data_IF_125874298566
#
_entry.id   IF_125874298566
#
_cell.length_a   1.000
_cell.length_b   1.000
_cell.length_c   1.000
_cell.angle_alpha   90.00
_cell.angle_beta   90.00
_cell.angle_gamma   90.00
#
_symmetry.space_group_name_H-M   'P 1'
#
loop_
_entity.id
_entity.type
_entity.pdbx_description
1 polymer ?
#
# COMPACT_ATOMS: atom_id res chain seq x y z
N UNK A 1 32.63 -44.82 18.87
CA UNK A 1 32.17 -45.04 17.53
C UNK A 1 31.50 -43.20 17.92
N UNK A 2 31.83 -42.74 17.31
CA UNK A 2 31.50 -41.22 17.68
C UNK A 2 30.09 -40.55 16.49
N UNK A 3 29.15 -39.82 17.20
CA UNK A 3 27.95 -39.42 16.78
C UNK A 3 28.22 -38.38 16.29
N UNK A 4 28.41 -37.62 15.22
CA UNK A 4 28.14 -35.82 15.04
C UNK A 4 26.50 -35.99 14.67
N UNK A 5 26.28 -35.19 15.31
CA UNK A 5 24.60 -34.69 14.83
C UNK A 5 24.70 -33.19 14.47
N UNK A 6 24.36 -33.36 13.26
CA UNK A 6 24.41 -31.89 12.46
C UNK A 6 23.15 -30.67 13.34
N UNK A 7 24.41 -29.61 12.80
CA UNK A 7 24.05 -28.09 13.36
C UNK A 7 23.75 -27.92 12.04
N UNK A 8 22.71 -27.65 11.94
CA UNK A 8 21.78 -26.60 10.62
C UNK A 8 22.43 -25.48 10.87
N UNK A 9 22.62 -25.00 9.99
CA UNK A 9 22.84 -23.24 9.65
C UNK A 9 21.95 -22.98 8.53
N UNK A 10 20.98 -22.17 9.47
CA UNK A 10 19.97 -21.27 8.86
C UNK A 10 20.94 -20.10 8.13
N UNK A 11 21.23 -20.41 7.09
CA UNK A 11 21.90 -19.02 6.17
C UNK A 11 20.66 -18.55 5.66
N UNK A 12 20.57 -17.12 6.79
CA UNK A 12 19.66 -15.98 6.29
C UNK A 12 20.11 -15.73 5.23
N UNK A 13 19.29 -15.49 3.96
CA UNK A 13 19.89 -15.34 2.74
C UNK A 13 19.23 -13.28 3.15
N UNK A 14 19.99 -12.44 3.44
CA UNK A 14 19.74 -10.90 3.31
C UNK A 14 19.43 -10.57 1.72
N UNK A 15 18.70 -10.88 1.27
CA UNK A 15 18.87 -10.49 -0.17
C UNK A 15 18.88 -9.33 -0.27
N UNK A 16 19.84 -8.66 -1.20
CA UNK A 16 20.21 -6.95 -1.18
C UNK A 16 18.32 -6.28 -2.13
N UNK A 17 17.73 -6.02 -1.00
CA UNK A 17 16.80 -5.93 -1.79
C UNK A 17 17.26 -4.37 -1.81
N UNK A 18 17.35 -3.94 -3.42
CA UNK A 18 17.50 -2.40 -3.85
C UNK A 18 16.24 -2.05 -3.77
N UNK A 19 16.28 -0.80 -2.14
CA UNK A 19 15.23 0.05 -2.03
C UNK A 19 15.46 0.76 -3.43
N UNK A 20 13.97 0.42 -3.95
CA UNK A 20 13.49 1.65 -4.78
C UNK A 20 12.64 2.71 -4.12
N UNK A 21 13.82 3.75 -4.02
CA UNK A 21 13.44 4.92 -3.53
C UNK A 21 11.93 5.23 -4.14
N UNK A 22 10.72 5.78 -2.61
CA UNK A 22 9.83 6.64 -3.55
C UNK A 22 10.12 7.58 -4.38
N UNK A 23 9.53 7.28 -5.28
CA UNK A 23 9.94 8.81 -6.48
C UNK A 23 8.43 9.34 -6.46
N UNK A 24 8.81 10.29 -6.10
CA UNK A 24 7.27 11.42 -5.97
C UNK A 24 7.40 11.86 -7.46
N UNK A 25 5.78 11.71 -7.63
CA UNK A 25 5.25 11.52 -8.97
C UNK A 25 4.94 13.35 -9.46
N UNK A 26 5.58 13.94 -10.34
CA UNK A 26 5.21 15.11 -10.53
C UNK A 26 4.81 15.23 -11.92
N UNK A 27 3.76 15.50 -12.48
CA UNK A 27 3.49 15.81 -13.95
C UNK A 27 4.01 17.32 -14.26
N UNK A 28 4.44 17.35 -15.82
CA UNK A 28 5.12 18.78 -15.73
C UNK A 28 3.76 19.31 -16.04
N UNK A 29 3.69 20.89 -15.62
CA UNK A 29 2.43 21.64 -15.94
C UNK A 29 1.56 21.75 -17.29
N UNK A 30 0.74 21.54 -17.79
CA UNK A 30 0.29 21.38 -19.22
C UNK A 30 0.52 20.42 -19.81
N UNK A 31 1.15 19.12 -19.36
CA UNK A 31 1.60 17.61 -20.25
C UNK A 31 0.90 17.06 -19.29
N UNK A 32 -0.68 16.30 -20.12
CA UNK A 32 -0.74 14.99 -19.46
C UNK A 32 0.58 13.81 -19.47
N UNK A 33 0.71 13.14 -18.49
CA UNK A 33 2.15 12.66 -18.76
C UNK A 33 1.53 11.22 -18.23
N UNK A 34 0.43 11.40 -16.84
CA UNK A 34 0.33 10.17 -16.38
C UNK A 34 -1.19 9.38 -17.67
N UNK A 35 -1.17 8.03 -17.08
CA UNK A 35 -2.36 7.29 -17.86
C UNK A 35 -3.43 7.30 -17.49
N UNK A 36 -3.92 7.88 -18.82
CA UNK A 36 -5.81 8.38 -18.89
C UNK A 36 -6.27 6.70 -19.56
N UNK A 37 -5.34 5.82 -20.04
CA UNK A 37 -6.50 4.79 -20.97
C UNK A 37 -6.75 3.54 -20.35
N UNK A 38 -6.78 3.63 -18.35
CA UNK A 38 -7.50 2.67 -17.62
C UNK A 38 -7.03 1.22 -17.80
N UNK A 39 -6.00 0.92 -18.84
CA UNK A 39 -5.67 -0.14 -19.10
C UNK A 39 -3.86 -0.49 -18.66
N UNK A 40 -2.70 0.44 -19.17
CA UNK A 40 -2.07 0.97 -18.74
C UNK A 40 -1.15 1.82 -17.04
N UNK A 41 -1.42 1.72 -16.37
CA UNK A 41 -1.49 2.46 -15.13
C UNK A 41 -0.25 2.98 -14.82
N UNK A 42 -0.21 4.32 -14.66
CA UNK A 42 1.51 4.74 -14.56
C UNK A 42 1.38 3.85 -12.86
N UNK A 43 2.62 3.41 -12.68
CA UNK A 43 3.40 2.85 -11.88
C UNK A 43 3.94 3.80 -10.81
N UNK A 44 3.53 3.44 -9.37
CA UNK A 44 3.61 4.25 -8.19
C UNK A 44 3.93 3.44 -7.19
N UNK A 45 5.65 3.04 -6.94
CA UNK A 45 5.71 2.27 -5.68
C UNK A 45 6.34 3.01 -4.95
N UNK A 46 5.88 2.86 -3.64
CA UNK A 46 5.57 3.87 -2.75
C UNK A 46 7.20 3.48 -1.78
N UNK A 47 7.83 4.17 -0.69
CA UNK A 47 8.76 3.94 -0.16
C UNK A 47 8.23 4.31 1.47
N UNK A 48 8.77 4.01 2.14
CA UNK A 48 8.49 3.97 3.74
C UNK A 48 8.64 5.47 3.88
N UNK A 49 7.88 6.03 5.03
CA UNK A 49 7.53 7.33 5.47
C UNK A 49 6.41 8.47 4.11
N UNK A 50 6.58 9.16 3.93
CA UNK A 50 6.38 10.11 2.70
C UNK A 50 6.21 10.17 1.49
N UNK A 51 5.12 10.25 0.53
CA UNK A 51 5.25 9.98 -0.43
C UNK A 51 4.04 11.66 -1.44
N UNK A 52 4.56 11.76 -2.63
CA UNK A 52 3.10 12.14 -3.24
C UNK A 52 3.57 12.31 -4.81
N UNK A 53 1.63 12.28 -5.38
CA UNK A 53 2.28 13.06 -6.79
C UNK A 53 1.10 14.13 -6.42
N UNK A 54 1.66 14.49 -7.93
CA UNK A 54 0.94 15.96 -8.42
C UNK A 54 0.86 15.78 -9.79
N UNK A 55 -0.24 16.60 -10.34
CA UNK A 55 -0.79 16.63 -11.73
C UNK A 55 -1.73 17.17 -12.24
N UNK A 56 -2.62 16.93 -12.98
CA UNK A 56 -3.54 17.80 -13.75
C UNK A 56 -4.40 16.71 -14.28
N UNK A 57 -5.95 16.81 -13.90
CA UNK A 57 -7.04 16.00 -14.32
C UNK A 57 -7.94 17.22 -14.95
N UNK A 58 -9.04 16.62 -15.54
CA UNK A 58 -10.21 17.61 -15.97
C UNK A 58 -9.58 18.14 -17.75
N UNK A 59 -10.68 18.91 -18.29
CA UNK A 59 -10.59 19.32 -20.05
C UNK A 59 -9.66 20.27 -20.08
N UNK A 60 -8.80 20.37 -20.81
CA UNK A 60 -8.02 21.49 -21.87
C UNK A 60 -8.79 21.69 -22.62
N UNK A 61 -9.80 22.93 -22.59
CA UNK A 61 -10.56 23.76 -23.60
C UNK A 61 -9.72 24.50 -24.21
N UNK A 62 -8.96 24.63 -25.24
CA UNK A 62 -8.42 25.41 -26.43
C UNK A 62 -9.57 26.24 -26.57
N UNK A 63 -8.99 27.81 -26.11
CA UNK A 63 -10.61 28.89 -26.24
C UNK A 63 -10.73 28.94 -27.36
N UNK A 64 -9.87 28.86 -28.47
CA UNK A 64 -10.42 29.06 -29.70
C UNK A 64 -10.76 27.84 -30.80
N UNK A 65 -10.65 26.46 -30.28
CA UNK A 65 -11.12 25.37 -30.98
C UNK A 65 -12.03 24.24 -30.18
N UNK A 66 -13.45 25.65 -30.25
CA UNK A 66 -14.73 24.47 -29.73
C UNK A 66 -15.62 23.57 -30.80
N UNK A 67 -14.62 23.02 -31.76
CA UNK A 67 -14.78 21.57 -32.35
C UNK A 67 -14.56 20.95 -31.20
N UNK A 68 -15.63 20.58 -30.91
CA UNK A 68 -15.62 18.92 -30.05
C UNK A 68 -15.28 18.08 -30.77
N UNK A 69 -13.90 17.75 -31.05
CA UNK A 69 -13.03 16.85 -31.40
C UNK A 69 -12.95 16.00 -29.80
N UNK A 70 -13.76 15.16 -29.43
CA UNK A 70 -13.36 14.50 -28.37
C UNK A 70 -11.69 13.84 -28.46
N UNK A 71 -10.95 13.89 -27.98
CA UNK A 71 -9.82 13.01 -28.53
C UNK A 71 -9.57 12.41 -28.57
N UNK A 72 -9.50 11.63 -29.82
CA UNK A 72 -10.36 10.11 -30.52
C UNK A 72 -9.40 8.78 -29.82
N UNK A 73 -8.27 8.84 -28.56
CA UNK A 73 -7.83 8.19 -27.93
C UNK A 73 -7.89 9.02 -26.51
N UNK A 74 -8.56 8.18 -25.25
CA UNK A 74 -8.81 8.69 -23.94
C UNK A 74 -9.87 8.22 -23.24
N UNK A 75 -11.18 8.95 -23.30
CA UNK A 75 -12.42 8.71 -22.83
C UNK A 75 -13.63 9.59 -22.92
N UNK A 76 -14.51 8.82 -24.20
CA UNK A 76 -15.89 9.29 -24.42
C UNK A 76 -17.08 9.03 -23.37
N UNK A 77 -16.54 10.00 -22.26
CA UNK A 77 -17.29 10.68 -21.49
C UNK A 77 -16.60 12.64 -21.13
N UNK A 78 -15.74 12.66 -21.80
CA UNK A 78 -15.10 14.39 -22.02
C UNK A 78 -14.51 14.52 -20.49
N UNK A 79 -13.08 13.85 -20.27
CA UNK A 79 -13.09 14.03 -18.81
C UNK A 79 -11.77 13.26 -18.63
N UNK A 80 -10.56 14.25 -18.74
CA UNK A 80 -9.03 13.72 -18.25
C UNK A 80 -8.96 13.31 -17.01
N UNK A 81 -7.98 11.68 -16.85
CA UNK A 81 -8.29 11.65 -15.26
C UNK A 81 -6.86 10.32 -15.36
N UNK A 82 -6.37 10.54 -14.00
CA UNK A 82 -4.96 9.85 -13.97
C UNK A 82 -5.08 8.64 -12.95
N UNK A 83 -4.80 8.05 -13.84
CA UNK A 83 -4.54 6.12 -13.41
C UNK A 83 -3.22 5.56 -13.05
N UNK A 84 -3.13 5.37 -11.84
CA UNK A 84 -1.90 4.80 -11.19
C UNK A 84 -2.73 3.45 -10.66
N UNK A 85 -1.04 2.75 -10.64
CA UNK A 85 -0.93 1.53 -9.79
C UNK A 85 0.13 1.50 -8.81
N UNK A 86 -0.74 1.96 -7.46
CA UNK A 86 0.01 1.70 -6.07
C UNK A 86 0.52 0.37 -5.91
N UNK A 87 1.93 0.77 -5.66
CA UNK A 87 2.75 -0.61 -5.21
C UNK A 87 3.13 0.25 -3.42
N UNK A 88 2.52 -0.85 -2.08
CA UNK A 88 2.60 -0.72 -1.14
C UNK A 88 4.04 -1.78 -0.61
N UNK A 89 5.64 -1.67 -0.15
CA UNK A 89 5.92 -2.59 0.21
C UNK A 89 5.76 -3.38 1.01
N UNK A 90 6.44 -4.20 0.80
CA UNK A 90 6.12 -5.22 1.74
C UNK A 90 6.62 -4.91 3.46
N UNK A 91 6.44 -5.49 4.58
CA UNK A 91 6.19 -4.58 6.06
C UNK A 91 6.08 -3.80 6.37
N UNK A 92 5.06 -3.25 4.98
CA UNK A 92 4.73 -1.93 5.35
C UNK A 92 3.23 -1.40 5.02
N UNK A 93 2.87 -0.53 5.81
CA UNK A 93 1.28 -0.42 5.35
C UNK A 93 0.77 1.26 4.93
N UNK A 94 -0.16 1.30 3.94
CA UNK A 94 -0.41 2.77 3.04
C UNK A 94 -1.61 2.98 4.92
N UNK A 95 -1.15 4.11 5.42
CA UNK A 95 -1.91 4.35 6.46
C UNK A 95 -2.65 5.48 6.39
N UNK A 96 -2.28 6.68 5.29
CA UNK A 96 -3.31 7.72 5.00
C UNK A 96 -2.78 7.61 3.70
N UNK A 97 -3.86 8.84 2.72
CA UNK A 97 -3.63 9.60 1.82
C UNK A 97 -4.69 10.45 2.31
N UNK A 98 -3.74 12.29 1.40
CA UNK A 98 -3.92 13.26 1.88
C UNK A 98 -4.47 14.18 0.38
N UNK A 99 -5.46 14.72 0.53
CA UNK A 99 -5.43 15.97 -0.57
C UNK A 99 -4.85 17.11 -0.27
N UNK A 100 -3.69 17.55 -0.50
CA UNK A 100 -3.24 18.56 0.17
C UNK A 100 -3.45 19.93 -1.09
N UNK A 101 -3.69 19.75 -2.20
CA UNK A 101 -3.73 20.52 -3.38
C UNK A 101 -5.34 20.00 -3.73
N UNK A 102 -6.31 21.01 -4.20
CA UNK A 102 -7.32 20.33 -5.07
C UNK A 102 -8.22 21.95 -5.42
N UNK A 103 -8.19 22.44 -6.14
CA UNK A 103 -8.29 23.54 -6.40
C UNK A 103 -9.75 24.00 -6.82
N UNK A 104 -10.55 23.33 -7.36
CA UNK A 104 -11.89 23.11 -7.82
C UNK A 104 -13.06 22.42 -7.58
N UNK A 105 -14.28 23.07 -7.80
CA UNK A 105 -15.81 22.30 -6.71
C UNK A 105 -16.60 21.67 -7.20
N UNK A 106 -16.67 20.34 -6.81
CA UNK A 106 -17.86 19.77 -6.87
C UNK A 106 -18.34 18.62 -7.71
N UNK A 107 -17.26 18.31 -8.57
CA UNK A 107 -17.31 16.68 -9.47
C UNK A 107 -16.48 15.82 -9.63
N UNK A 108 -15.18 16.21 -9.20
CA UNK A 108 -14.17 15.07 -9.59
C UNK A 108 -14.19 14.19 -8.47
N UNK A 109 -13.71 12.75 -8.39
CA UNK A 109 -13.68 11.96 -7.38
C UNK A 109 -11.97 11.02 -7.57
N UNK A 110 -12.10 10.77 -6.55
CA UNK A 110 -10.68 9.70 -6.14
C UNK A 110 -10.93 8.48 -5.88
N UNK A 111 -11.12 7.13 -6.77
CA UNK A 111 -11.57 6.08 -6.24
C UNK A 111 -10.09 5.01 -6.10
N UNK A 112 -9.73 4.25 -5.29
CA UNK A 112 -9.15 2.74 -5.54
C UNK A 112 -9.63 1.56 -5.19
N UNK A 113 -8.83 0.53 -5.68
CA UNK A 113 -9.05 -1.02 -5.63
C UNK A 113 -8.39 -1.87 -5.16
N UNK A 114 -7.99 -3.32 -4.58
CA UNK A 114 -7.37 -4.00 -4.87
C UNK A 114 -6.82 -4.49 -5.74
N UNK A 115 -5.38 -4.59 -6.18
CA UNK A 115 -4.76 -5.36 -7.72
C UNK A 115 -4.16 -4.37 -8.09
N UNK A 116 -3.65 -4.96 -9.76
CA UNK A 116 -3.36 -3.73 -10.36
C UNK A 116 -3.69 -3.13 -11.12
N UNK A 117 -5.39 -3.42 -11.65
CA UNK A 117 -6.41 -2.63 -12.27
C UNK A 117 -7.95 -2.59 -11.46
N UNK A 118 -8.31 -1.52 -12.16
CA UNK A 118 -10.16 -1.91 -12.19
C UNK A 118 -10.38 -3.07 -13.05
N UNK A 119 -11.79 -3.61 -12.72
CA UNK A 119 -12.64 -3.97 -13.51
C UNK A 119 -12.73 -2.87 -14.41
N UNK A 120 -12.72 -3.41 -15.87
CA UNK A 120 -13.32 -3.13 -17.27
C UNK A 120 -14.49 -2.69 -16.67
N UNK A 121 -14.48 -0.53 -18.10
CA UNK A 121 -15.69 -0.19 -17.70
C UNK A 121 -16.97 -0.82 -18.52
N UNK A 122 -18.32 -0.69 -17.55
CA UNK A 122 -19.68 -1.72 -18.53
C UNK A 122 -19.85 -0.76 -19.21
N UNK A 123 -20.19 -0.86 -20.59
CA UNK A 123 -21.05 -0.17 -21.48
C UNK A 123 -22.26 -0.17 -20.92
N UNK A 124 -23.11 0.91 -20.56
CA UNK A 124 -24.40 0.83 -20.13
C UNK A 124 -25.14 0.86 -21.23
N UNK A 125 -24.95 1.12 -22.58
CA UNK A 125 -25.40 1.57 -23.78
C UNK A 125 -26.18 3.26 -23.38
N UNK A 126 -25.56 3.90 -25.17
CA UNK A 126 -26.14 5.03 -25.25
C UNK A 126 -25.02 6.06 -24.88
N UNK A 127 -23.89 5.58 -24.72
CA UNK A 127 -21.89 6.35 -24.74
C UNK A 127 -22.42 6.61 -23.25
N UNK A 128 -22.77 5.64 -22.14
CA UNK A 128 -22.84 5.90 -20.75
C UNK A 128 -21.95 4.76 -20.55
N UNK A 129 -20.48 5.12 -20.58
CA UNK A 129 -19.67 3.83 -19.79
C UNK A 129 -19.76 4.38 -18.58
N UNK A 130 -20.19 3.10 -17.44
CA UNK A 130 -19.93 3.01 -16.44
C UNK A 130 -18.51 2.12 -15.79
N UNK A 131 -18.02 3.01 -14.78
CA UNK A 131 -16.96 2.01 -14.25
C UNK A 131 -17.96 1.58 -12.76
N UNK A 132 -17.72 0.28 -12.92
CA UNK A 132 -18.39 -0.14 -12.11
C UNK A 132 -17.42 -0.13 -10.42
N UNK A 133 -17.62 0.45 -9.87
CA UNK A 133 -16.77 1.10 -8.84
C UNK A 133 -17.61 0.07 -7.85
N UNK A 134 -18.16 -0.88 -7.87
CA UNK A 134 -18.65 -1.94 -7.08
C UNK A 134 -18.02 -2.64 -6.08
N UNK A 135 -16.76 -2.45 -6.45
CA UNK A 135 -15.43 -3.22 -5.54
C UNK A 135 -14.71 -1.58 -5.17
N UNK A 136 -14.55 -0.96 -5.67
CA UNK A 136 -13.83 0.86 -5.37
C UNK A 136 -14.88 1.17 -4.43
N UNK A 137 -13.76 1.74 -2.94
CA UNK A 137 -13.62 2.48 -2.41
C UNK A 137 -13.72 4.47 -2.47
N UNK A 138 -14.67 4.88 -2.44
CA UNK A 138 -14.78 6.10 -3.30
C UNK A 138 -13.73 6.60 -2.15
N UNK A 139 -12.97 8.34 -2.09
CA UNK A 139 -12.38 8.91 -1.00
C UNK A 139 -13.42 9.89 -0.25
N UNK A 140 -13.14 10.35 0.63
CA UNK A 140 -14.18 11.39 1.45
C UNK A 140 -13.83 12.70 0.95
N UNK A 141 -15.13 13.07 0.26
CA UNK A 141 -14.95 14.75 -0.07
C UNK A 141 -14.89 14.38 -1.18
N UNK A 142 -15.11 13.32 -2.29
CA UNK A 142 -15.56 13.29 -3.67
C UNK A 142 -16.54 13.53 -4.57
N UNK A 143 -16.94 14.70 -3.87
CA UNK A 143 -18.25 15.12 -4.28
C UNK A 143 -17.96 16.78 -3.96
N UNK A 144 -17.12 17.00 -3.09
CA UNK A 144 -17.16 18.42 -2.45
C UNK A 144 -16.01 18.83 -2.22
N UNK A 145 -14.52 18.51 -2.59
CA UNK A 145 -13.38 19.42 -1.22
C UNK A 145 -13.77 20.91 -1.55
N UNK A 146 -14.18 20.80 0.01
CA UNK A 146 -14.21 22.17 0.32
C UNK A 146 -12.62 22.68 1.02
N UNK A 147 -12.23 24.10 0.67
CA UNK A 147 -11.20 24.36 1.21
C UNK A 147 -11.22 24.19 2.99
N UNK A 148 -10.90 23.37 3.75
CA UNK A 148 -11.02 23.26 4.95
C UNK A 148 -9.63 23.38 5.05
N UNK A 149 -9.12 23.22 6.54
CA UNK A 149 -7.69 22.72 6.69
C UNK A 149 -7.48 21.22 6.44
N UNK A 150 -6.33 20.85 5.84
CA UNK A 150 -6.16 20.19 5.42
C UNK A 150 -6.58 18.81 6.29
N UNK A 151 -7.59 18.23 5.94
CA UNK A 151 -8.31 17.02 6.82
C UNK A 151 -8.00 16.00 5.81
N UNK A 152 -7.37 14.87 6.49
CA UNK A 152 -6.91 13.00 5.49
C UNK A 152 -8.50 13.10 5.05
N UNK A 153 -8.28 13.00 4.05
CA UNK A 153 -9.10 12.00 2.93
C UNK A 153 -9.63 10.40 3.88
N UNK A 154 -8.72 10.44 4.57
CA UNK A 154 -8.76 9.03 5.29
C UNK A 154 -7.47 9.39 6.45
N UNK A 155 -8.70 8.82 7.77
CA UNK A 155 -8.07 8.72 8.90
C UNK A 155 -8.27 7.26 9.47
N UNK A 156 -7.26 6.38 9.19
CA UNK A 156 -7.26 5.09 9.83
C UNK A 156 -8.22 5.11 11.20
N UNK A 157 -9.30 3.85 11.50
CA UNK A 157 -10.10 4.03 12.64
C UNK A 157 -11.73 3.76 12.65
N UNK A 158 -12.21 2.99 13.14
CA UNK A 158 -13.47 2.93 13.23
C UNK A 158 -14.62 3.42 13.42
N UNK A 159 -14.63 4.41 12.47
CA UNK A 159 -16.03 5.55 12.15
C UNK A 159 -16.74 5.23 11.34
N UNK A 160 -17.73 4.25 11.54
CA UNK A 160 -18.68 4.12 10.26
C UNK A 160 -18.81 5.06 9.01
N UNK A 161 -18.50 5.61 8.16
CA UNK A 161 -18.63 6.35 7.60
C UNK A 161 -19.98 6.01 6.33
N UNK A 162 -20.34 7.78 6.82
CA UNK A 162 -21.95 7.33 6.02
C UNK A 162 -21.51 7.14 4.52
N UNK A 163 -22.39 6.16 3.44
CA UNK A 163 -22.29 6.26 2.59
C UNK A 163 -22.37 7.66 1.67
N UNK A 164 -21.11 8.16 0.95
CA UNK A 164 -21.23 9.70 1.07
C UNK A 164 -19.68 10.52 1.54
N UNK A 165 -19.08 9.52 2.92
CA UNK A 165 -18.30 10.70 3.06
C UNK A 165 -17.06 9.89 2.96
N UNK A 166 -16.77 9.43 1.53
CA UNK A 166 -15.55 8.47 1.28
C UNK A 166 -14.24 8.24 2.31
N UNK A 167 -14.64 7.37 3.59
CA UNK A 167 -13.14 6.96 4.16
C UNK A 167 -12.96 5.79 3.21
N UNK A 168 -11.57 5.34 3.65
CA UNK A 168 -11.30 3.65 3.43
C UNK A 168 -12.17 2.93 4.41
N UNK A 169 -12.99 2.20 4.19
CA UNK A 169 -13.67 1.40 5.08
C UNK A 169 -12.90 0.29 5.80
N UNK A 170 -11.28 0.41 5.81
CA UNK A 170 -10.43 -0.51 6.83
C UNK A 170 -9.30 0.57 7.42
N UNK A 171 -8.91 0.05 8.35
CA UNK A 171 -7.92 0.82 9.51
C UNK A 171 -6.62 1.24 8.59
N UNK A 172 -6.43 0.41 7.27
CA UNK A 172 -5.26 0.70 6.66
C UNK A 172 -5.31 -0.35 5.73
N UNK A 173 -4.26 -0.02 4.30
CA UNK A 173 -4.20 -0.56 3.02
C UNK A 173 -2.58 -1.38 3.51
N UNK A 174 -2.77 -2.80 3.80
CA UNK A 174 -1.87 -4.25 4.18
C UNK A 174 -0.34 -3.73 2.62
N UNK A 175 0.95 -4.15 2.61
CA UNK A 175 1.55 -3.99 1.62
C UNK A 175 1.19 -4.62 -0.05
N UNK A 176 0.87 -4.75 -0.55
CA UNK A 176 0.31 -5.08 -2.32
C UNK A 176 0.19 -3.98 -3.24
N UNK A 177 -0.22 -4.62 -3.94
CA UNK A 177 -1.16 -4.03 -5.54
C UNK A 177 -2.10 -3.12 -5.19
N UNK A 178 -2.32 -1.78 -5.58
CA UNK A 178 -3.71 -1.12 -5.73
C UNK A 178 -3.82 -0.33 -6.92
N UNK A 179 -5.00 -0.61 -7.45
CA UNK A 179 -5.34 0.73 -8.20
C UNK A 179 -5.80 2.06 -8.03
N UNK A 180 -5.36 3.37 -8.68
CA UNK A 180 -6.09 4.21 -8.21
C UNK A 180 -6.56 5.35 -9.19
N UNK A 181 -7.68 5.97 -9.17
CA UNK A 181 -8.16 6.98 -10.16
C UNK A 181 -8.32 8.26 -10.03
N UNK A 182 -8.41 8.80 -10.61
CA UNK A 182 -8.63 10.19 -10.28
C UNK A 182 -8.61 11.15 -11.31
N UNK A 183 -10.03 11.79 -11.51
CA UNK A 183 -10.74 12.29 -12.38
C UNK A 183 -11.40 13.32 -12.27
N UNK A 184 -11.50 14.40 -12.58
CA UNK A 184 -12.49 15.42 -12.89
C UNK A 184 -13.66 15.68 -13.80
N UNK A 185 -14.64 15.75 -13.62
CA UNK A 185 -15.54 15.80 -14.47
C UNK A 185 -16.01 17.15 -15.25
N UNK A 186 -15.18 17.89 -14.73
CA UNK A 186 -15.55 19.63 -15.23
C UNK A 186 -14.87 19.73 -16.53
N UNK A 187 -14.88 20.97 -17.38
CA UNK A 187 -14.66 21.81 -18.58
C UNK A 187 -13.31 22.65 -18.44
N UNK A 188 -12.83 22.56 -17.03
CA UNK A 188 -11.77 23.63 -16.66
C UNK A 188 -10.31 22.34 -15.82
N UNK A 189 -9.45 22.47 -16.17
CA UNK A 189 -8.33 22.09 -15.63
C UNK A 189 -8.03 22.15 -14.05
N UNK A 190 -7.94 21.21 -13.27
CA UNK A 190 -8.04 20.93 -11.90
C UNK A 190 -6.38 20.74 -11.08
N UNK A 191 -5.36 21.39 -10.89
CA UNK A 191 -4.68 20.69 -9.93
C UNK A 191 -4.37 19.78 -9.33
N UNK A 192 -4.38 18.86 -8.96
CA UNK A 192 -4.10 18.09 -7.85
C UNK A 192 -3.23 17.41 -7.16
N UNK A 193 -2.43 17.22 -5.61
CA UNK A 193 -1.47 16.81 -4.73
C UNK A 193 -2.03 15.83 -3.92
N UNK A 194 -1.40 14.88 -3.79
CA UNK A 194 -2.11 13.37 -2.83
C UNK A 194 -0.46 13.25 -2.43
N UNK A 195 -1.02 13.17 -0.82
CA UNK A 195 0.40 12.57 -0.02
C UNK A 195 0.28 11.52 0.76
N UNK A 196 1.15 10.62 0.60
CA UNK A 196 0.55 8.68 0.81
C UNK A 196 1.87 8.87 2.04
N UNK A 197 0.63 8.14 3.25
CA UNK A 197 1.70 7.89 4.76
C UNK A 197 2.40 6.74 4.44
N UNK A 198 3.00 6.01 4.59
CA UNK A 198 3.29 4.26 4.82
C UNK A 198 4.19 4.30 5.70
N UNK A 199 3.80 3.49 6.21
CA UNK A 199 4.26 3.22 7.86
C UNK A 199 4.95 1.53 8.11
N UNK A 200 6.06 1.24 8.98
CA UNK A 200 6.28 -0.51 9.13
C UNK A 200 4.96 -0.90 9.74
N UNK A 201 4.76 -2.37 9.32
CA UNK A 201 3.86 -2.84 9.91
C UNK A 201 4.21 -3.16 11.40
N UNK A 202 3.78 -3.11 12.50
CA UNK A 202 4.16 -3.61 13.54
C UNK A 202 4.52 -5.10 14.20
N UNK A 203 5.89 -5.73 13.92
CA UNK A 203 6.15 -6.72 14.15
C UNK A 203 5.50 -7.44 15.21
N UNK A 204 4.38 -8.89 14.78
CA UNK A 204 3.78 -8.92 15.87
C UNK A 204 4.73 -9.61 17.13
N UNK A 205 4.31 -9.00 18.45
CA UNK A 205 5.45 -9.52 19.36
C UNK A 205 6.26 -11.12 19.40
N UNK A 206 5.28 -12.06 18.80
CA UNK A 206 5.80 -13.41 18.77
C UNK A 206 7.11 -13.30 18.04
N UNK A 207 7.92 -12.74 17.58
CA UNK A 207 9.19 -13.03 17.17
C UNK A 207 10.46 -12.90 18.62
N UNK A 208 10.52 -12.03 19.23
CA UNK A 208 10.99 -11.82 20.87
C UNK A 208 10.88 -12.93 21.82
N UNK A 209 9.37 -13.37 21.91
CA UNK A 209 8.94 -14.43 22.60
C UNK A 209 9.45 -16.09 21.76
N UNK A 210 9.30 -15.90 20.49
CA UNK A 210 10.28 -17.31 19.86
C UNK A 210 11.30 -16.86 20.28
N UNK A 211 11.75 -16.35 20.49
CA UNK A 211 13.77 -16.07 20.56
C UNK A 211 13.71 -16.35 21.94
N UNK A 212 12.96 -15.72 23.23
CA UNK A 212 13.10 -16.15 24.54
C UNK A 212 12.96 -17.43 24.49
N UNK A 213 11.61 -18.25 23.93
CA UNK A 213 11.22 -19.70 23.91
C UNK A 213 12.60 -20.41 23.41
N UNK A 214 12.98 -20.28 22.70
CA UNK A 214 14.12 -21.48 22.00
C UNK A 214 15.71 -20.38 23.24
N UNK A 215 15.56 -19.77 23.30
CA UNK A 215 16.50 -19.51 24.30
C UNK A 215 16.81 -20.41 25.68
N UNK A 216 15.18 -20.39 26.51
CA UNK A 216 14.74 -21.35 27.52
C UNK A 216 15.13 -22.63 26.95
N UNK A 217 14.66 -23.45 26.23
CA UNK A 217 14.88 -24.70 25.64
C UNK A 217 16.21 -24.76 25.56
N UNK A 218 17.32 -23.87 24.92
CA UNK A 218 18.56 -23.95 25.04
C UNK A 218 19.50 -24.47 25.90
N UNK A 219 18.82 -23.20 27.31
CA UNK A 219 19.16 -23.54 28.66
C UNK A 219 18.59 -24.61 29.26
N UNK A 220 17.69 -25.20 29.39
CA UNK A 220 17.26 -26.50 29.93
C UNK A 220 17.84 -27.32 29.63
N UNK A 221 17.94 -27.50 28.15
CA UNK A 221 18.67 -28.63 28.03
C UNK A 221 20.31 -28.64 28.30
N UNK A 222 21.17 -27.58 28.12
CA UNK A 222 22.52 -27.24 28.73
C UNK A 222 22.48 -28.07 30.72
N UNK A 223 21.58 -27.74 31.03
CA UNK A 223 21.41 -28.28 32.98
C UNK A 223 21.23 -29.54 32.56
N UNK A 224 20.36 -29.87 32.12
CA UNK A 224 20.01 -31.70 32.07
C UNK A 224 21.70 -32.30 31.71
N UNK A 225 22.12 -31.93 30.81
CA UNK A 225 23.59 -32.52 30.20
C UNK A 225 24.28 -32.42 31.89
N UNK A 226 24.43 -31.24 31.92
CA UNK A 226 25.43 -31.29 33.91
C UNK A 226 25.01 -32.11 34.85
N UNK A 227 23.76 -31.97 34.66
CA UNK A 227 23.13 -33.06 35.88
C UNK A 227 23.38 -34.73 35.68
N UNK A 228 23.53 -35.02 34.01
CA UNK A 228 23.91 -36.51 34.02
C UNK A 228 25.15 -36.63 34.17
N UNK A 229 26.69 -35.67 33.84
CA UNK A 229 27.98 -35.53 34.19
C UNK A 229 28.18 -35.90 35.19
N UNK A 230 27.56 -34.93 36.11
CA UNK A 230 27.36 -35.09 38.08
C UNK A 230 26.78 -36.72 38.56
N UNK A 231 25.94 -36.81 37.91
CA UNK A 231 25.59 -38.50 38.33
C UNK A 231 26.40 -39.23 37.60
N UNK A 232 27.01 -39.77 36.41
CA UNK A 232 27.96 -40.29 35.53
C UNK A 232 29.60 -40.09 36.90
N UNK A 233 29.68 -38.74 37.66
CA UNK A 233 30.85 -38.76 38.40
C UNK A 233 30.18 -39.19 39.82
N UNK A 234 29.43 -39.21 40.27
CA UNK A 234 29.09 -39.92 41.84
C UNK A 234 29.24 -41.34 41.71
N UNK A 235 28.92 -42.19 40.52
CA UNK A 235 29.38 -43.74 40.66
C UNK A 235 30.46 -44.08 41.33
N UNK A 236 30.22 -44.59 42.82
CA UNK A 236 31.52 -44.38 43.83
C UNK A 236 32.39 -45.56 43.20
N UNK A 237 33.25 -45.28 43.77
CA UNK A 237 35.28 -46.73 43.47
C UNK A 237 34.19 -47.63 44.93
N UNK A 238 33.43 -48.27 45.02
CA UNK A 238 32.72 -49.46 46.16
C UNK A 238 33.14 -50.81 45.22
N UNK A 239 33.94 -51.11 44.41
CA UNK A 239 34.58 -52.64 43.44
C UNK A 239 35.04 -52.56 43.67
N UNK A 240 36.07 -52.41 45.09
CA UNK A 240 37.49 -53.27 45.16
C UNK A 240 37.61 -52.95 47.15
N UNK A 241 36.74 -54.26 47.34
CA UNK A 241 36.69 -54.36 48.86
C UNK A 241 35.83 -55.96 48.71
N UNK A 242 36.23 -57.37 48.20
CA UNK A 242 35.62 -58.21 48.57
C UNK A 242 37.19 -59.46 48.21
N UNK A 243 37.59 -59.70 48.78
CA UNK A 243 38.94 -60.44 48.79
C UNK A 243 39.16 -61.90 48.13
#
# INVERSE_FOLDING_TARGET
>A
MKAYHAILVFVGVLGSASALRATDLMEAPGVDSFSSDYQNPTLFALAPGSNFVSGQVGRIVDEFTDSGALLENGADAGTDGDYFRLIVPGGYRLEQIFVNRYNDFGRGFAAYAPGDAFAPPVDLGGGNVFYPFADAALFDGATDFEPLPPNPLFRGGHLPVDPGDGGFNVDFLPAGSYALLIQENQISTVDYELHFVVTAVPEPASAPLALLLLLGACARRRRSARQTRQAASAEPAARHSLS
#
